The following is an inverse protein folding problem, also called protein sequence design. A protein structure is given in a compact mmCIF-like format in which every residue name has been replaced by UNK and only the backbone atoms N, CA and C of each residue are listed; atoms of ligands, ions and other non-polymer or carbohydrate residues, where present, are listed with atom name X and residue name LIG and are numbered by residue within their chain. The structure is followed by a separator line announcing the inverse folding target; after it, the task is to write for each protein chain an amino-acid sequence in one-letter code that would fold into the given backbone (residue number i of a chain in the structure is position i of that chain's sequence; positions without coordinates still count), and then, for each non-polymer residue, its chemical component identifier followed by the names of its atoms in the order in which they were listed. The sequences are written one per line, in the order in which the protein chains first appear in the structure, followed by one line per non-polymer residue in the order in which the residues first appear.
data_IF_011178034365
#
_entry.id   IF_011178034365
#
_cell.length_a   1.000
_cell.length_b   1.000
_cell.length_c   1.000
_cell.angle_alpha   90.00
_cell.angle_beta   90.00
_cell.angle_gamma   90.00
#
_symmetry.space_group_name_H-M   'P 1'
#
loop_
_entity.id
_entity.type
_entity.pdbx_description
1 polymer ?
#
# COMPACT_ATOMS: atom_id res chain seq x y z
N UNK A 1 16.29 -15.82 3.93
CA UNK A 1 14.97 -15.56 5.06
C UNK A 1 14.68 -13.91 4.50
N UNK A 2 14.80 -13.07 4.02
CA UNK A 2 13.84 -11.70 3.95
C UNK A 2 13.22 -11.82 2.40
N UNK A 3 13.88 -12.72 1.51
CA UNK A 3 13.35 -12.59 0.39
C UNK A 3 12.09 -13.57 0.45
N UNK A 4 11.77 -14.72 1.60
CA UNK A 4 10.80 -15.16 1.60
C UNK A 4 9.89 -14.08 2.89
N UNK A 5 10.20 -13.33 3.64
CA UNK A 5 10.04 -12.66 4.35
C UNK A 5 9.04 -11.31 3.20
N UNK A 6 9.56 -10.84 2.16
CA UNK A 6 9.01 -9.81 1.29
C UNK A 6 8.04 -10.75 0.39
N UNK A 7 7.79 -12.08 0.39
CA UNK A 7 6.57 -12.85 -0.26
C UNK A 7 5.97 -13.03 0.75
N UNK A 8 6.26 -13.13 2.10
CA UNK A 8 4.68 -13.56 2.93
C UNK A 8 3.80 -12.32 3.19
N UNK A 9 4.92 -10.94 3.17
CA UNK A 9 4.41 -9.66 3.03
C UNK A 9 3.71 -9.19 2.37
N UNK A 10 4.14 -9.60 0.79
CA UNK A 10 2.91 -9.25 -0.85
C UNK A 10 1.99 -10.17 -0.31
N UNK A 11 1.47 -11.57 -0.02
CA UNK A 11 0.69 -12.00 0.03
C UNK A 11 -0.25 -11.85 1.12
N UNK A 12 0.26 -11.33 2.30
CA UNK A 12 -0.95 -11.08 3.19
C UNK A 12 -1.38 -9.66 2.50
N UNK A 13 -0.73 -8.65 2.43
CA UNK A 13 -1.37 -7.99 1.68
C UNK A 13 -2.22 -8.06 0.63
N UNK A 14 -2.26 -8.92 -0.42
CA UNK A 14 -3.13 -8.96 -1.41
C UNK A 14 -4.15 -9.83 -0.89
N UNK A 15 -4.00 -10.77 0.23
CA UNK A 15 -5.10 -11.46 0.80
C UNK A 15 -6.26 -10.26 1.85
N UNK A 16 -5.48 -8.96 2.58
CA UNK A 16 -6.17 -8.25 2.81
C UNK A 16 -6.91 -7.61 1.82
N UNK A 17 -6.54 -7.05 0.70
CA UNK A 17 -7.08 -6.51 -0.06
C UNK A 17 -8.19 -6.72 -1.31
N UNK A 18 -8.06 -8.30 -1.51
CA UNK A 18 -9.16 -8.74 -1.84
C UNK A 18 -10.37 -8.90 -0.76
N UNK A 19 -10.13 -9.22 0.71
CA UNK A 19 -11.28 -8.70 1.60
C UNK A 19 -11.53 -7.86 1.37
N UNK A 20 -11.11 -6.31 1.71
CA UNK A 20 -11.23 -5.21 1.41
C UNK A 20 -12.47 -4.84 0.10
N UNK A 21 -11.73 -5.18 -0.68
CA UNK A 21 -12.73 -4.97 -2.22
C UNK A 21 -13.66 -5.72 -2.21
N UNK A 22 -14.13 -7.00 -1.54
CA UNK A 22 -14.92 -7.49 -1.23
C UNK A 22 -16.10 -6.75 -0.35
N UNK A 23 -15.40 -6.79 0.51
CA UNK A 23 -16.14 -5.73 2.10
C UNK A 23 -16.99 -4.62 1.19
N UNK A 24 -16.18 -3.48 0.49
CA UNK A 24 -16.38 -2.36 0.23
C UNK A 24 -16.86 -2.04 -1.44
N UNK A 25 -17.14 -3.32 -2.10
CA UNK A 25 -17.19 -3.69 -3.53
C UNK A 25 -16.62 -2.85 -4.10
N UNK A 26 -15.17 -2.56 -3.99
CA UNK A 26 -14.47 -1.82 -4.75
C UNK A 26 -14.01 -2.37 -6.14
N UNK A 27 -14.29 -1.16 -7.22
CA UNK A 27 -14.07 -1.34 -8.64
C UNK A 27 -12.14 -1.78 -8.71
N UNK A 28 -11.71 -2.64 -9.55
CA UNK A 28 -10.64 -2.58 -10.12
C UNK A 28 -9.65 -1.89 -10.39
N UNK A 29 -10.08 -0.68 -10.96
CA UNK A 29 -9.44 0.92 -10.74
C UNK A 29 -8.43 1.11 -9.23
N UNK A 30 -9.85 1.68 -8.62
CA UNK A 30 -9.91 2.17 -7.11
C UNK A 30 -8.91 0.94 -6.43
N UNK A 31 -9.37 -0.05 -6.60
CA UNK A 31 -7.79 -1.21 -5.93
C UNK A 31 -6.78 -1.21 -6.14
N UNK A 32 -6.51 -1.18 -7.96
CA UNK A 32 -5.31 -1.51 -7.99
C UNK A 32 -4.63 -0.11 -8.02
N UNK A 33 -5.08 1.06 -7.98
CA UNK A 33 -4.23 2.77 -7.60
C UNK A 33 -3.83 2.38 -6.46
N UNK A 34 -5.30 2.05 -5.59
CA UNK A 34 -4.81 2.01 -3.99
C UNK A 34 -3.58 0.73 -3.36
N UNK A 35 -3.36 -0.39 -4.03
CA UNK A 35 -2.51 -1.59 -4.02
C UNK A 35 -0.89 -1.05 -4.70
N UNK A 36 -1.11 -0.27 -5.56
CA UNK A 36 0.30 0.47 -6.09
C UNK A 36 0.75 1.74 -5.16
N UNK A 37 -0.15 2.25 -4.27
CA UNK A 37 0.20 3.65 -3.37
C UNK A 37 0.68 2.39 -2.44
N UNK A 38 0.41 1.86 -1.68
CA UNK A 38 1.06 1.52 -0.78
C UNK A 38 2.16 0.54 -0.77
N UNK A 39 1.81 -0.13 -2.23
CA UNK A 39 3.23 -0.64 -2.26
C UNK A 39 4.35 -0.68 -3.61
N UNK A 40 3.85 -0.12 -4.42
CA UNK A 40 4.39 0.61 -5.42
C UNK A 40 5.08 1.88 -5.39
N UNK A 41 4.41 2.48 -4.32
CA UNK A 41 4.93 3.85 -3.74
C UNK A 41 4.02 5.58 -5.30
N UNK A 42 5.30 6.27 -4.80
CA UNK A 42 4.88 7.49 -5.78
C UNK A 42 5.29 7.78 -7.21
N UNK A 43 5.80 6.53 -7.73
CA UNK A 43 6.13 6.51 -9.25
C UNK A 43 5.00 5.85 -9.87
N UNK A 44 4.75 4.42 -8.62
CA UNK A 44 3.57 3.66 -9.57
C UNK A 44 2.19 3.51 -10.20
N UNK A 45 1.82 4.47 -8.69
CA UNK A 45 0.11 4.66 -8.44
C UNK A 45 -0.60 6.08 -9.45
N UNK A 46 0.44 6.99 -9.77
CA UNK A 46 -0.24 8.15 -10.84
C UNK A 46 -0.46 7.38 -11.89
N UNK A 47 0.70 6.59 -12.42
CA UNK A 47 0.73 6.02 -13.70
C UNK A 47 -0.03 5.30 -13.89
N UNK A 48 -0.74 4.15 -13.43
CA UNK A 48 -1.71 3.56 -13.00
C UNK A 48 -3.39 4.44 -13.12
N UNK A 49 -3.47 5.36 -12.36
CA UNK A 49 -4.40 6.17 -12.41
C UNK A 49 -4.66 7.07 -13.64
N UNK A 50 -3.58 7.66 -14.18
CA UNK A 50 -3.15 8.58 -15.60
C UNK A 50 -4.10 7.37 -16.35
N UNK A 51 -3.68 6.52 -16.37
CA UNK A 51 -4.03 5.01 -17.51
C UNK A 51 -5.40 5.05 -17.58
N UNK A 52 -6.32 5.20 -16.61
CA UNK A 52 -7.79 5.65 -16.62
C UNK A 52 -8.06 6.81 -17.19
N UNK A 53 -7.62 8.00 -16.42
CA UNK A 53 -7.74 9.16 -16.82
C UNK A 53 -6.76 10.35 -16.00
N UNK A 54 -6.17 11.19 -17.11
CA UNK A 54 -5.37 12.19 -16.85
C UNK A 54 -5.82 12.71 -15.44
N UNK A 55 -7.23 13.32 -15.17
CA UNK A 55 -7.57 14.24 -13.99
C UNK A 55 -7.48 13.07 -12.71
N UNK A 56 -6.90 12.11 -12.53
CA UNK A 56 -7.08 11.17 -11.50
C UNK A 56 -5.35 10.80 -10.82
N UNK A 57 -4.74 11.47 -11.75
CA UNK A 57 -2.68 11.42 -11.74
C UNK A 57 -2.73 12.15 -10.19
N UNK A 58 -3.11 13.54 -9.85
CA UNK A 58 -3.13 13.82 -9.00
C UNK A 58 -3.04 13.05 -7.33
N UNK A 59 -4.85 12.53 -7.78
CA UNK A 59 -5.42 11.60 -6.49
C UNK A 59 -4.59 10.88 -6.26
N UNK A 60 -3.74 9.75 -7.51
CA UNK A 60 -2.80 8.78 -7.01
C UNK A 60 -1.24 8.89 -6.36
N UNK A 61 -1.16 10.62 -6.42
CA UNK A 61 0.51 10.79 -6.22
C UNK A 61 -0.19 11.05 -4.04
N UNK A 62 -1.21 11.77 -4.48
CA UNK A 62 -1.50 12.46 -3.00
C UNK A 62 -1.88 10.64 -2.40
N UNK A 63 -2.59 9.50 -2.64
CA UNK A 63 -3.00 8.71 -2.17
C UNK A 63 -1.62 7.80 -1.82
N UNK A 64 -0.47 8.09 -2.58
CA UNK A 64 1.09 7.07 -2.47
C UNK A 64 1.30 7.88 -1.07
N UNK A 65 1.62 9.01 -1.42
CA UNK A 65 2.03 10.06 -0.25
C UNK A 65 1.76 9.77 1.58
N UNK A 66 0.38 9.56 1.48
CA UNK A 66 -0.60 9.01 2.45
C UNK A 66 0.24 8.05 2.75
N UNK A 67 0.07 6.84 2.09
CA UNK A 67 0.60 5.49 2.11
C UNK A 67 2.04 5.53 2.69
N UNK A 68 2.67 6.21 2.39
CA UNK A 68 4.56 6.79 3.08
C UNK A 68 4.42 6.69 4.39
N UNK A 69 3.20 7.97 4.56
CA UNK A 69 3.34 9.03 5.66
C UNK A 69 3.48 7.74 7.05
N UNK A 70 1.99 7.40 6.60
CA UNK A 70 1.21 6.24 7.38
C UNK A 70 2.14 5.28 8.22
N UNK A 71 2.68 4.73 6.60
CA UNK A 71 3.37 3.01 6.52
C UNK A 71 4.88 3.82 7.44
N UNK A 72 5.41 4.91 7.32
CA UNK A 72 7.03 4.99 8.22
C UNK A 72 6.28 5.44 9.78
N UNK A 73 5.14 5.91 10.12
CA UNK A 73 5.10 6.15 11.33
C UNK A 73 4.83 5.02 12.48
N UNK A 74 3.70 4.21 11.57
CA UNK A 74 3.38 2.37 11.82
C UNK A 74 4.75 2.04 12.25
N UNK A 75 5.58 1.93 11.09
CA UNK A 75 6.92 1.21 11.10
C UNK A 75 7.70 1.33 11.61
N UNK A 76 7.96 2.73 12.05
CA UNK A 76 8.57 3.69 13.74
C UNK A 76 8.30 2.63 14.79
N UNK A 77 6.46 2.49 14.91
CA UNK A 77 6.22 2.19 16.20
C UNK A 77 6.24 0.86 16.25
N UNK A 78 6.69 -0.15 15.35
CA UNK A 78 6.40 -1.46 15.56
C UNK A 78 7.76 -1.76 15.54
N UNK A 79 8.79 -1.01 15.48
CA UNK A 79 10.50 -1.20 15.32
C UNK A 79 10.53 -0.92 17.17
N UNK A 80 9.72 0.26 17.51
CA UNK A 80 9.79 1.03 18.97
C UNK A 80 9.08 -0.74 19.94
N UNK A 81 8.34 -0.87 19.66
CA UNK A 81 7.82 -2.25 20.07
C UNK A 81 8.88 -3.74 20.21
N UNK A 82 9.32 -4.17 19.50
CA UNK A 82 10.16 -4.69 18.93
C UNK A 82 11.50 -4.39 19.72
N UNK A 83 12.09 -3.42 19.72
CA UNK A 83 13.14 -2.60 20.74
C UNK A 83 12.86 -3.53 22.37
N UNK A 84 11.36 -2.71 22.49
CA UNK A 84 11.14 -3.15 24.36
C UNK A 84 11.36 -4.33 24.24
N UNK A 85 10.66 -5.68 23.69
CA UNK A 85 10.07 -6.96 23.51
C UNK A 85 11.79 -7.62 23.35
N UNK A 86 12.79 -7.11 22.43
CA UNK A 86 13.97 -7.72 22.79
C UNK A 86 15.01 -7.81 23.70
N UNK A 87 14.64 -6.97 24.77
CA UNK A 87 15.85 -6.79 25.79
C UNK A 87 15.20 -8.11 26.75
#
# INVERSE_FOLDING_TARGET
LYIMAGFMIIAIHALIMVGLAKLFKLDLFSLGVASLANIGGVASAPILAGAYHKALIPIGVLMAMMGYIIGTFVGLGVAKVLALISG
#
